data_IF_242064180420
#
_entry.id   IF_242064180420
#
_cell.length_a   1.000
_cell.length_b   1.000
_cell.length_c   1.000
_cell.angle_alpha   90.00
_cell.angle_beta   90.00
_cell.angle_gamma   90.00
#
_symmetry.space_group_name_H-M   'P 1'
#
loop_
_entity.id
_entity.type
_entity.pdbx_description
1 polymer ?
#
# COMPACT_ATOMS: atom_id res chain seq x y z
N UNK A 1 12.91 11.61 -5.96
CA UNK A 1 13.20 10.62 -6.92
C UNK A 1 12.64 9.37 -6.17
N UNK A 2 12.28 8.22 -6.69
CA UNK A 2 11.66 7.35 -6.44
C UNK A 2 12.40 5.50 -6.01
N UNK A 3 12.12 4.98 -5.61
CA UNK A 3 13.16 3.99 -5.68
C UNK A 3 13.11 3.44 -6.94
N UNK A 4 13.94 2.60 -6.89
CA UNK A 4 13.97 2.20 -8.91
C UNK A 4 13.72 0.46 -9.27
N UNK A 5 13.45 -0.24 -10.40
CA UNK A 5 12.71 -1.40 -10.79
C UNK A 5 14.07 -1.99 -10.64
N UNK A 6 13.93 -2.67 -10.14
CA UNK A 6 14.60 -4.22 -9.98
C UNK A 6 15.52 -4.27 -8.54
N UNK A 7 15.72 -2.96 -7.76
CA UNK A 7 15.68 -2.80 -6.44
C UNK A 7 15.24 -3.90 -5.90
N UNK A 8 15.71 -4.20 -4.27
CA UNK A 8 15.43 -4.77 -3.47
C UNK A 8 14.41 -3.82 -2.53
N UNK A 9 13.19 -4.55 -2.56
CA UNK A 9 12.48 -3.65 -1.25
C UNK A 9 13.03 -3.31 0.13
N UNK A 10 12.62 -2.47 0.93
CA UNK A 10 13.73 -1.93 2.03
C UNK A 10 13.20 -3.00 3.14
N UNK A 11 14.21 -3.31 3.90
CA UNK A 11 14.09 -4.13 5.05
C UNK A 11 13.40 -3.30 6.34
N UNK A 12 12.17 -3.56 6.56
CA UNK A 12 11.50 -3.16 7.71
C UNK A 12 10.59 -3.69 8.87
N UNK A 13 10.56 -3.76 9.91
CA UNK A 13 9.39 -4.22 10.70
C UNK A 13 7.98 -3.56 9.75
N UNK A 14 7.03 -4.49 9.51
CA UNK A 14 6.06 -3.97 9.13
C UNK A 14 4.47 -4.05 10.74
N UNK A 15 3.57 -2.96 10.20
CA UNK A 15 2.79 -2.74 11.24
C UNK A 15 1.48 -3.38 10.06
N UNK A 16 1.03 -4.49 10.06
CA UNK A 16 0.10 -5.53 8.98
C UNK A 16 -1.28 -5.09 10.08
N UNK A 17 -2.21 -5.20 8.40
CA UNK A 17 -3.53 -5.51 9.20
C UNK A 17 -3.43 -7.03 8.02
N UNK A 18 -4.15 -7.97 8.74
CA UNK A 18 -4.17 -9.19 8.05
C UNK A 18 -5.81 -9.54 8.37
N UNK A 19 -6.72 -9.82 7.80
CA UNK A 19 -7.43 -10.82 8.22
C UNK A 19 -8.17 -10.68 9.98
N UNK A 20 -8.44 -8.96 9.83
CA UNK A 20 -9.09 -8.53 10.89
C UNK A 20 -7.89 -8.59 12.21
N UNK A 21 -7.01 -8.79 11.87
CA UNK A 21 -5.48 -8.83 12.96
C UNK A 21 -4.17 -7.80 12.82
N UNK A 22 -3.99 -7.08 13.73
CA UNK A 22 -2.95 -6.42 14.04
C UNK A 22 -1.55 -7.23 14.03
N UNK A 23 -1.10 -7.43 13.33
CA UNK A 23 0.51 -8.00 13.63
C UNK A 23 1.50 -7.28 13.28
N UNK A 24 3.38 -7.71 13.63
CA UNK A 24 4.20 -7.22 13.47
C UNK A 24 5.01 -8.04 12.39
N UNK A 25 5.47 -7.80 11.30
CA UNK A 25 6.29 -8.82 10.20
C UNK A 25 7.49 -7.98 10.21
N UNK A 26 8.46 -8.49 9.58
CA UNK A 26 9.57 -7.91 8.98
C UNK A 26 9.41 -8.53 7.43
N UNK A 27 9.77 -7.07 6.74
CA UNK A 27 8.89 -7.53 5.49
C UNK A 27 9.71 -8.32 4.54
N UNK A 28 11.12 -8.66 4.82
CA UNK A 28 11.82 -9.65 3.83
C UNK A 28 10.88 -11.17 4.12
N UNK A 29 10.57 -11.16 5.58
CA UNK A 29 9.70 -12.57 5.79
C UNK A 29 8.87 -12.85 5.07
N UNK A 30 7.80 -11.75 5.35
CA UNK A 30 6.38 -11.02 4.78
C UNK A 30 6.45 -11.40 3.55
N UNK A 31 7.42 -10.74 2.31
CA UNK A 31 7.52 -11.02 0.75
C UNK A 31 8.34 -11.96 0.32
N UNK A 32 8.70 -12.88 1.20
CA UNK A 32 9.68 -14.34 0.76
C UNK A 32 8.69 -14.80 0.01
N UNK A 33 9.70 -15.31 -1.45
CA UNK A 33 8.50 -16.20 -1.83
C UNK A 33 7.22 -15.46 -2.56
N UNK A 34 6.49 -14.53 -1.98
CA UNK A 34 5.39 -14.44 -2.68
C UNK A 34 5.49 -13.19 -3.85
N UNK A 35 4.64 -13.11 -4.96
CA UNK A 35 4.21 -11.78 -5.67
C UNK A 35 3.09 -11.10 -4.99
N UNK A 36 3.39 -9.92 -4.35
CA UNK A 36 2.78 -8.70 -4.14
C UNK A 36 2.66 -7.28 -5.02
N UNK A 37 1.01 -7.34 -5.13
CA UNK A 37 0.64 -5.63 -5.65
C UNK A 37 0.38 -4.39 -4.57
N UNK A 38 1.59 -3.81 -4.34
CA UNK A 38 1.98 -3.18 -3.60
C UNK A 38 0.90 -1.89 -3.70
N UNK A 39 -0.27 -1.23 -2.77
CA UNK A 39 -1.65 0.00 -3.63
C UNK A 39 -0.93 0.72 -2.64
N UNK A 40 0.00 2.37 -2.95
CA UNK A 40 0.04 3.08 -2.29
C UNK A 40 -1.15 4.39 -2.15
N UNK A 41 -1.58 4.68 -1.13
CA UNK A 41 -2.71 5.59 -1.12
C UNK A 41 -2.05 6.66 -0.30
N UNK A 42 -3.12 8.05 -0.73
CA UNK A 42 -2.37 9.86 0.72
C UNK A 42 -3.13 9.42 1.94
N UNK A 43 -4.14 8.31 1.99
CA UNK A 43 -4.88 8.28 3.14
C UNK A 43 -6.14 7.62 3.36
N UNK A 44 -6.37 6.23 3.93
CA UNK A 44 -7.38 5.72 4.58
C UNK A 44 -9.02 6.81 4.57
N UNK A 45 -9.88 6.19 4.24
CA UNK A 45 -10.97 7.45 4.06
C UNK A 45 -11.10 8.54 3.03
N UNK A 46 -9.96 9.09 2.83
CA UNK A 46 -10.11 10.15 1.85
C UNK A 46 -10.89 9.66 0.67
N UNK A 47 -10.75 10.77 0.03
CA UNK A 47 -12.47 10.65 -1.24
C UNK A 47 -11.65 9.54 -2.30
N UNK A 48 -10.94 9.68 -2.75
CA UNK A 48 -10.68 8.82 -3.83
C UNK A 48 -10.34 7.42 -3.65
N UNK A 49 -9.01 7.80 -2.34
CA UNK A 49 -9.05 6.27 -1.84
C UNK A 49 -10.15 5.33 -1.34
N UNK A 50 -11.00 5.85 -1.10
CA UNK A 50 -12.39 5.31 -0.13
C UNK A 50 -12.97 5.16 -1.33
N UNK A 51 -13.55 5.71 -2.12
CA UNK A 51 -14.75 5.86 -3.33
C UNK A 51 -13.97 5.17 -4.24
N UNK A 52 -12.78 5.22 -4.67
CA UNK A 52 -12.71 4.46 -6.07
C UNK A 52 -11.56 3.36 -6.15
N UNK A 53 -9.97 4.08 -5.58
CA UNK A 53 -9.15 3.27 -6.00
C UNK A 53 -8.89 1.65 -4.57
N UNK A 54 -9.76 1.91 -3.70
CA UNK A 54 -9.45 0.75 -2.55
C UNK A 54 -10.70 -0.59 -3.78
N UNK A 55 -12.00 0.20 -4.25
CA UNK A 55 -12.90 -0.35 -4.56
C UNK A 55 -12.45 -0.96 -5.89
N UNK A 56 -11.65 -0.21 -6.60
CA UNK A 56 -11.20 -1.04 -7.41
C UNK A 56 -10.62 -2.09 -7.52
N UNK A 57 -9.56 -2.37 -6.86
CA UNK A 57 -8.89 -3.32 -6.65
C UNK A 57 -9.53 -4.17 -5.73
N UNK A 58 -10.55 -4.05 -4.86
CA UNK A 58 -11.74 -5.21 -4.35
C UNK A 58 -12.53 -5.87 -5.57
N UNK A 59 -13.34 -5.37 -6.78
CA UNK A 59 -13.82 -5.79 -7.91
C UNK A 59 -12.89 -6.60 -8.42
N UNK A 60 -10.98 -6.18 -8.56
CA UNK A 60 -10.77 -7.29 -9.55
C UNK A 60 -9.68 -8.01 -8.48
N UNK A 61 -10.00 -8.39 -6.83
CA UNK A 61 -9.24 -8.81 -6.79
C UNK A 61 -8.92 -10.53 -7.13
N UNK A 62 -9.81 -11.20 -7.67
CA UNK A 62 -9.62 -12.26 -8.04
C UNK A 62 -9.08 -12.84 -8.96
N UNK A 63 -8.87 -11.21 -10.07
CA UNK A 63 -7.77 -11.42 -11.30
C UNK A 63 -6.73 -11.20 -11.00
N UNK A 64 -6.00 -10.55 -9.90
CA UNK A 64 -4.80 -10.58 -9.23
C UNK A 64 -4.50 -11.96 -8.74
N UNK A 65 -5.03 -12.56 -7.51
CA UNK A 65 -4.99 -14.08 -7.28
C UNK A 65 -5.12 -15.11 -8.27
N UNK A 66 -5.37 -14.68 -9.41
CA UNK A 66 -5.41 -15.81 -10.39
C UNK A 66 -4.15 -15.88 -11.06
N UNK A 67 -3.26 -15.09 -11.18
CA UNK A 67 -1.93 -14.42 -11.29
C UNK A 67 -0.62 -14.72 -10.55
N UNK A 68 -1.44 -15.40 -9.31
CA UNK A 68 -0.27 -15.69 -8.12
C UNK A 68 -0.62 -13.83 -7.43
N UNK A 69 -1.08 -13.09 -7.23
CA UNK A 69 -0.47 -12.30 -6.85
C UNK A 69 -1.44 -11.55 -5.76
N UNK A 70 -0.96 -11.40 -4.45
CA UNK A 70 -1.89 -10.51 -3.29
C UNK A 70 -1.88 -9.27 -3.63
N UNK A 71 -3.15 -9.07 -3.55
CA UNK A 71 -3.34 -7.47 -2.93
C UNK A 71 -2.95 -6.65 -1.43
N UNK A 72 -1.92 -6.00 -1.82
CA UNK A 72 -1.99 -5.10 -0.14
C UNK A 72 -1.70 -3.71 -0.52
N UNK A 73 -2.22 -2.95 0.83
CA UNK A 73 -2.60 -1.44 0.57
C UNK A 73 -1.38 -0.71 1.61
N UNK A 74 -1.42 0.15 0.74
CA UNK A 74 0.09 1.05 2.57
C UNK A 74 -0.96 2.33 2.47
N UNK A 75 -0.75 2.95 3.55
CA UNK A 75 -0.79 4.19 3.77
C UNK A 75 -0.27 4.74 4.95
N UNK A 76 0.00 6.11 4.93
CA UNK A 76 0.44 6.72 6.38
C UNK A 76 -0.72 6.75 7.21
N UNK A 77 -1.02 5.89 7.87
CA UNK A 77 -2.19 5.91 8.60
C UNK A 77 -1.74 4.74 9.78
N UNK A 78 -2.35 5.09 11.37
CA UNK A 78 -1.71 4.03 12.20
C UNK A 78 -2.74 2.39 11.91
N UNK A 79 -2.36 1.44 12.43
CA UNK A 79 -3.05 0.25 12.31
C UNK A 79 -4.32 0.07 12.45
N UNK A 80 -4.58 1.10 14.03
CA UNK A 80 -6.60 0.88 14.09
C UNK A 80 -6.82 1.83 13.22
N UNK A 81 -6.90 3.07 12.31
CA UNK A 81 -7.06 3.13 11.18
C UNK A 81 -7.36 2.53 9.85
N UNK A 82 -6.21 1.91 10.02
CA UNK A 82 -6.08 0.96 8.89
C UNK A 82 -7.09 -0.25 8.68
N UNK A 83 -7.48 -0.95 9.88
CA UNK A 83 -8.32 -2.00 10.23
C UNK A 83 -9.72 -1.27 10.33
N UNK A 84 -10.12 -0.10 10.31
CA UNK A 84 -11.37 0.46 10.54
C UNK A 84 -11.61 0.28 9.15
N UNK A 85 -10.84 0.81 8.33
CA UNK A 85 -10.44 1.33 6.87
C UNK A 85 -11.52 -0.17 6.02
N UNK A 86 -10.55 -1.49 6.18
CA UNK A 86 -10.23 -2.42 5.52
C UNK A 86 -11.77 -2.83 6.37
N UNK A 87 -12.21 -2.95 7.45
CA UNK A 87 -14.13 -3.06 7.42
C UNK A 87 -14.95 -2.46 7.50
N UNK A 88 -14.63 -1.19 7.03
CA UNK A 88 -15.79 -0.40 6.32
C UNK A 88 -15.72 -0.60 4.97
N UNK A 89 -14.91 -0.99 4.00
CA UNK A 89 -14.62 -1.02 3.00
C UNK A 89 -14.87 -2.15 2.17
N UNK A 90 -15.05 -3.77 3.50
CA UNK A 90 -15.12 -4.82 3.17
C UNK A 90 -13.71 -5.27 2.38
N UNK A 91 -12.68 -4.96 2.55
CA UNK A 91 -11.80 -5.28 1.69
C UNK A 91 -11.05 -6.68 2.01
N UNK A 92 -12.08 -7.89 2.55
CA UNK A 92 -11.65 -9.06 2.92
C UNK A 92 -10.37 -9.54 1.42
N UNK A 93 -9.17 -9.88 2.44
CA UNK A 93 -8.04 -10.70 1.06
C UNK A 93 -7.28 -9.38 0.79
N UNK A 94 -7.38 -8.34 1.26
CA UNK A 94 -6.43 -7.52 0.99
C UNK A 94 -6.02 -7.25 2.27
N UNK A 95 -4.23 -7.37 2.85
CA UNK A 95 -3.83 -6.76 3.71
C UNK A 95 -3.39 -5.31 3.91
N UNK A 96 -3.57 -5.36 4.85
CA UNK A 96 -3.08 -3.74 5.07
C UNK A 96 -1.95 -3.15 5.61
N UNK A 97 -1.13 -2.57 5.14
CA UNK A 97 0.61 -1.99 6.19
C UNK A 97 -0.02 -0.45 6.46
N UNK A 98 0.16 -0.68 7.91
CA UNK A 98 0.08 0.95 8.64
C UNK A 98 1.41 1.62 8.29
N UNK A 99 1.73 2.49 7.87
CA UNK A 99 2.79 3.03 7.58
C UNK A 99 2.74 4.36 8.47
N UNK A 100 2.30 4.65 9.74
CA UNK A 100 2.06 5.34 10.79
C UNK A 100 2.75 6.51 10.93
N UNK A 101 4.24 6.13 11.22
CA UNK A 101 5.58 6.80 11.12
C UNK A 101 6.27 7.30 9.66
N UNK A 102 5.63 7.06 8.63
CA UNK A 102 5.68 7.22 7.92
C UNK A 102 7.12 6.84 7.27
N UNK A 103 8.09 5.71 7.89
CA UNK A 103 9.60 5.33 7.66
C UNK A 103 9.80 4.47 6.59
N UNK A 104 8.07 3.61 5.69
CA UNK A 104 8.71 2.95 4.85
C UNK A 104 8.19 2.99 3.51
N UNK A 105 7.26 4.64 3.75
CA UNK A 105 7.08 5.73 2.63
C UNK A 105 8.39 6.29 2.28
N UNK A 106 9.49 6.97 3.58
CA UNK A 106 10.57 7.46 3.07
C UNK A 106 11.32 6.44 2.47
N UNK A 107 11.59 5.36 2.83
CA UNK A 107 12.53 4.35 2.08
C UNK A 107 12.28 3.79 0.79
N UNK A 108 10.96 4.26 0.86
CA UNK A 108 10.51 4.03 -0.90
C UNK A 108 10.61 5.46 -1.85
N UNK A 109 10.94 6.00 -0.99
CA UNK A 109 10.98 7.81 -1.72
C UNK A 109 9.47 7.82 -2.03
N UNK A 110 8.82 7.89 -1.37
CA UNK A 110 7.45 8.43 -2.29
C UNK A 110 6.69 9.07 -1.05
N UNK A 111 7.47 9.67 -0.67
CA UNK A 111 6.73 10.72 0.33
C UNK A 111 5.67 12.33 -0.22
N UNK A 112 4.83 12.03 -0.13
CA UNK A 112 3.65 13.51 -0.69
C UNK A 112 3.91 14.25 -0.05
N UNK A 113 3.99 15.71 0.53
CA UNK A 113 3.52 16.64 1.20
C UNK A 113 1.82 17.12 0.70
N UNK A 114 1.24 16.64 1.62
CA UNK A 114 -0.57 16.96 1.58
C UNK A 114 -0.85 17.76 2.84
N UNK A 115 0.34 19.23 3.05
CA UNK A 115 0.27 19.70 4.34
C UNK A 115 -0.77 20.42 3.92
N UNK A 116 -1.10 21.11 2.21
CA UNK A 116 -2.15 22.21 1.71
C UNK A 116 -3.01 21.48 2.03
N UNK A 117 -3.70 20.46 2.31
CA UNK A 117 -5.00 19.66 2.66
C UNK A 117 -5.13 19.49 4.45
N UNK A 118 -4.61 20.24 4.71
CA UNK A 118 -4.08 19.31 6.55
C UNK A 118 -3.90 17.56 6.55
N UNK A 119 -3.19 17.32 5.76
CA UNK A 119 -2.92 15.81 5.97
C UNK A 119 -1.19 16.04 6.70
N UNK A 120 -0.38 16.66 6.21
CA UNK A 120 0.91 16.59 5.97
C UNK A 120 1.59 15.83 5.23
N UNK A 121 2.97 14.99 5.66
CA UNK A 121 3.41 14.23 5.04
C UNK A 121 2.71 12.76 4.94
N UNK A 122 2.51 12.51 3.49
CA UNK A 122 1.63 11.21 3.04
C UNK A 122 2.21 10.43 2.22
N UNK A 123 1.94 9.28 1.67
CA UNK A 123 2.65 8.11 0.98
C UNK A 123 1.53 9.01 -0.72
N UNK A 124 2.87 8.64 -1.37
CA UNK A 124 2.18 9.38 -2.98
C UNK A 124 1.03 7.88 -3.24
N UNK A 125 0.24 8.55 -4.50
CA UNK A 125 -0.76 7.59 -4.59
C UNK A 125 -0.03 6.58 -6.22
N UNK A 126 0.44 5.45 -5.82
CA UNK A 126 0.90 4.37 -6.90
C UNK A 126 0.46 3.09 -6.61
N UNK A 127 1.40 2.22 -7.63
CA UNK A 127 0.81 0.59 -7.87
C UNK A 127 2.48 -0.26 -7.95
N UNK A 128 2.53 -1.09 -7.46
CA UNK A 128 4.23 -1.33 -7.15
C UNK A 128 4.22 -3.19 -7.29
N UNK A 129 4.42 -3.63 -8.20
CA UNK A 129 4.44 -4.92 -8.37
C UNK A 129 5.66 -6.09 -7.81
N UNK A 130 6.00 -6.34 -6.57
CA UNK A 130 7.34 -7.24 -6.04
C UNK A 130 6.98 -8.62 -6.25
N UNK A 131 8.16 -9.45 -6.81
CA UNK A 131 8.29 -11.00 -6.31
C UNK A 131 9.72 -11.25 -5.57
N UNK A 132 9.38 -11.94 -4.96
CA UNK A 132 10.35 -12.20 -3.64
C UNK A 132 10.91 -11.30 -3.41
N UNK A 133 10.54 -10.33 -3.04
CA UNK A 133 11.62 -8.93 -2.39
C UNK A 133 12.06 -8.13 -3.69
N UNK A 134 12.14 -8.10 -4.69
CA UNK A 134 12.25 -7.90 -6.10
C UNK A 134 11.25 -6.96 -6.41
N UNK A 135 11.73 -5.24 -6.67
CA UNK A 135 10.24 -4.34 -7.50
C UNK A 135 10.49 -4.96 -8.84
N UNK A 136 9.76 -4.95 -9.25
CA UNK A 136 9.74 -5.47 -10.56
C UNK A 136 9.02 -4.13 -12.00
N UNK A 137 8.15 -3.60 -11.07
CA UNK A 137 7.44 -2.18 -11.66
C UNK A 137 6.72 -1.48 -10.50
N UNK A 138 6.63 -0.39 -11.08
CA UNK A 138 6.64 1.07 -10.47
C UNK A 138 5.42 2.15 -11.09
N UNK A 139 4.40 2.44 -10.49
CA UNK A 139 3.82 3.33 -11.52
C UNK A 139 2.86 3.88 -10.50
N UNK A 140 3.39 5.77 -10.38
CA UNK A 140 3.05 6.83 -9.62
C UNK A 140 2.16 7.91 -9.86
N UNK A 141 1.02 7.97 -9.96
CA UNK A 141 0.36 9.13 -10.08
C UNK A 141 0.70 10.35 -9.75
N UNK A 142 0.94 11.22 -10.15
CA UNK A 142 0.90 12.99 -10.34
C UNK A 142 0.02 13.51 -9.22
N UNK A 143 0.39 13.98 -8.28
CA UNK A 143 -0.44 14.51 -7.43
C UNK A 143 -1.73 13.65 -6.68
N UNK A 144 -2.58 13.88 -6.62
CA UNK A 144 -3.86 13.13 -6.10
C UNK A 144 -4.82 12.36 -7.21
N UNK A 145 -3.89 12.27 -8.31
CA UNK A 145 -5.02 11.45 -9.64
C UNK A 145 -4.85 9.95 -9.35
N UNK A 146 -6.35 9.65 -10.02
CA UNK A 146 -6.15 7.90 -10.17
C UNK A 146 -6.59 7.92 -11.64
N UNK A 147 -4.99 7.28 -11.88
CA UNK A 147 -5.12 7.24 -13.79
C UNK A 147 -4.46 5.46 -13.83
N UNK A 148 -3.11 5.63 -13.28
CA UNK A 148 -2.05 4.54 -13.78
C UNK A 148 -1.49 3.49 -13.03
N UNK A 149 -2.23 3.70 -11.39
CA UNK A 149 -2.16 2.65 -9.80
C UNK A 149 -3.40 1.77 -10.16
#
# INVERSE_FOLDING_TARGET
MTIEVNSNFPVQTLRLVAAGALQEVDSSEYLADKKVMLVGVPGAFTPTCHVSHLPGYIEHLSSFEAKGYSVVFISVNDPFVMKAWSEASNANGIDMIADGNGELTEALELVMDASGFGLGKRCMRFAMAIENSVIKSIDVEEGGALDVS
#
